data_IF_484584914430
#
_entry.id   IF_484584914430
#
_cell.length_a   1.000
_cell.length_b   1.000
_cell.length_c   1.000
_cell.angle_alpha   90.00
_cell.angle_beta   90.00
_cell.angle_gamma   90.00
#
_symmetry.space_group_name_H-M   'P 1'
#
loop_
_entity.id
_entity.type
_entity.pdbx_description
1 polymer ?
#
# COMPACT_ATOMS: atom_id res chain seq x y z
N UNK A 1 53.78 26.11 -55.07
CA UNK A 1 52.50 26.27 -54.17
C UNK A 1 52.57 26.29 -52.73
N UNK A 2 51.53 27.34 -52.33
CA UNK A 2 51.67 27.55 -50.73
C UNK A 2 52.31 27.65 -49.55
N UNK A 3 52.66 28.47 -48.80
CA UNK A 3 53.59 28.73 -47.77
C UNK A 3 52.82 27.72 -46.32
N UNK A 4 53.61 27.85 -45.43
CA UNK A 4 53.02 27.55 -43.82
C UNK A 4 52.17 28.24 -43.55
N UNK A 5 51.31 27.43 -42.32
CA UNK A 5 50.69 28.27 -41.04
C UNK A 5 51.56 27.95 -40.04
N UNK A 6 51.59 29.08 -39.03
CA UNK A 6 51.61 29.40 -37.91
C UNK A 6 50.39 29.36 -37.79
N UNK A 7 49.76 29.13 -35.53
CA UNK A 7 50.04 29.36 -34.60
C UNK A 7 49.34 29.42 -33.84
N UNK A 8 49.21 29.19 -32.09
CA UNK A 8 48.71 29.69 -31.44
C UNK A 8 47.13 29.06 -30.77
N UNK A 9 47.26 28.45 -29.82
CA UNK A 9 47.85 28.90 -27.97
C UNK A 9 46.07 29.30 -27.59
N UNK A 10 45.99 28.78 -26.64
CA UNK A 10 45.25 29.59 -25.34
C UNK A 10 44.73 28.03 -24.54
N UNK A 11 45.37 27.63 -23.82
CA UNK A 11 45.12 28.50 -22.07
C UNK A 11 44.25 28.62 -21.70
N UNK A 12 43.40 27.53 -20.87
CA UNK A 12 43.20 27.70 -19.60
C UNK A 12 41.59 28.67 -19.07
N UNK A 13 40.94 28.26 -18.25
CA UNK A 13 40.71 27.79 -17.13
C UNK A 13 39.32 27.29 -16.80
N UNK A 14 38.55 26.17 -16.09
CA UNK A 14 38.16 26.62 -14.71
C UNK A 14 37.52 25.21 -14.30
N UNK A 15 37.96 24.47 -13.53
CA UNK A 15 37.07 24.19 -11.91
C UNK A 15 36.25 23.92 -11.82
N UNK A 16 34.86 22.88 -12.24
CA UNK A 16 34.16 22.60 -10.93
C UNK A 16 33.92 21.18 -11.31
N UNK A 17 34.84 20.99 -9.95
CA UNK A 17 34.52 19.93 -8.74
C UNK A 17 33.08 18.72 -9.35
N UNK A 18 33.91 17.41 -9.25
CA UNK A 18 33.85 16.26 -9.41
C UNK A 18 32.99 15.90 -8.60
N UNK A 19 31.31 16.02 -8.00
CA UNK A 19 31.14 16.08 -6.86
C UNK A 19 28.91 15.63 -6.86
N UNK A 20 28.88 14.62 -8.29
CA UNK A 20 27.80 14.10 -8.55
C UNK A 20 27.61 12.93 -7.79
N UNK A 21 27.76 12.17 -6.62
CA UNK A 21 27.59 10.81 -6.29
C UNK A 21 27.82 11.20 -4.88
N UNK A 22 26.63 11.92 -4.85
CA UNK A 22 26.14 11.83 -2.75
C UNK A 22 24.13 11.62 -3.36
N UNK A 23 24.00 10.37 -2.42
CA UNK A 23 22.42 10.19 -2.60
C UNK A 23 21.97 11.81 -1.67
N UNK A 24 20.99 12.36 -2.59
CA UNK A 24 19.89 12.67 -1.97
C UNK A 24 20.27 14.07 -0.43
N UNK A 25 20.92 14.57 -0.09
CA UNK A 25 21.36 15.69 0.58
C UNK A 25 20.60 16.86 -0.38
N UNK A 26 19.34 16.93 -0.93
CA UNK A 26 18.90 18.13 -1.53
C UNK A 26 18.36 19.14 -0.30
N UNK A 27 18.74 20.65 0.04
CA UNK A 27 17.73 21.37 0.89
C UNK A 27 16.45 21.10 0.98
N UNK A 28 15.90 20.95 1.96
CA UNK A 28 15.00 20.31 2.46
C UNK A 28 13.41 21.18 2.28
N UNK A 29 12.87 20.48 1.24
CA UNK A 29 11.62 20.77 1.05
C UNK A 29 11.04 19.87 2.70
N UNK A 30 10.55 20.89 3.28
CA UNK A 30 9.58 20.79 4.46
C UNK A 30 8.42 19.58 4.04
N UNK A 31 8.43 18.70 4.62
CA UNK A 31 7.64 18.06 4.15
C UNK A 31 6.30 18.64 4.65
N UNK A 32 4.99 18.40 3.87
CA UNK A 32 3.44 19.20 3.86
C UNK A 32 2.50 18.61 5.10
N UNK A 33 2.18 19.12 5.53
CA UNK A 33 1.33 18.91 6.61
C UNK A 33 0.36 17.42 6.27
N UNK A 34 -0.05 17.53 5.21
CA UNK A 34 -0.90 16.22 5.02
C UNK A 34 -0.27 15.22 4.59
N UNK A 35 1.61 14.97 4.01
CA UNK A 35 2.04 13.66 3.87
C UNK A 35 2.65 13.35 5.51
N UNK A 36 2.47 13.84 6.11
CA UNK A 36 2.53 13.42 7.32
C UNK A 36 1.18 12.45 8.22
N UNK A 37 0.42 12.76 7.63
CA UNK A 37 -0.96 12.15 8.05
C UNK A 37 -1.52 10.91 6.95
N UNK A 38 -0.39 11.25 5.52
CA UNK A 38 -0.80 9.57 4.92
C UNK A 38 0.27 8.70 5.61
N UNK A 39 2.08 9.10 5.80
CA UNK A 39 3.13 8.55 6.83
C UNK A 39 1.60 7.55 7.70
N UNK A 40 0.61 8.23 8.72
CA UNK A 40 0.09 7.50 9.76
C UNK A 40 -0.65 6.45 9.43
N UNK A 41 -1.23 7.32 7.93
CA UNK A 41 -1.91 5.93 7.51
C UNK A 41 -1.56 5.03 6.97
N UNK A 42 -0.27 5.19 6.56
CA UNK A 42 0.39 3.52 5.92
C UNK A 42 0.92 2.91 6.97
N UNK A 43 1.37 3.41 8.28
CA UNK A 43 1.77 2.93 9.70
C UNK A 43 0.46 2.25 10.27
N UNK A 44 -0.65 3.18 10.27
CA UNK A 44 -1.91 1.86 10.29
C UNK A 44 -2.07 0.74 9.27
N UNK A 45 -2.06 0.96 8.15
CA UNK A 45 -2.07 0.00 7.49
C UNK A 45 -1.02 -1.18 7.72
N UNK A 46 -0.01 -0.88 7.87
CA UNK A 46 0.96 -1.87 8.28
C UNK A 46 0.60 -2.70 9.02
N UNK A 47 0.12 -2.11 10.32
CA UNK A 47 -0.64 -2.91 11.25
C UNK A 47 -1.93 -3.59 10.85
N UNK A 48 -3.03 -3.07 10.01
CA UNK A 48 -4.06 -4.11 9.52
C UNK A 48 -3.16 -5.16 8.89
N UNK A 49 -2.06 -5.04 8.11
CA UNK A 49 -1.61 -6.10 7.04
C UNK A 49 -1.46 -7.06 8.05
N UNK A 50 -0.73 -6.89 9.22
CA UNK A 50 0.04 -7.81 10.04
C UNK A 50 -0.97 -8.80 10.94
N UNK A 51 -2.03 -8.05 11.30
CA UNK A 51 -3.38 -8.67 11.78
C UNK A 51 -3.83 -9.28 10.70
N UNK A 52 -4.01 -9.14 9.30
CA UNK A 52 -4.69 -9.95 8.49
C UNK A 52 -4.30 -11.48 8.06
N UNK A 53 -2.71 -11.43 8.42
CA UNK A 53 -1.71 -12.22 8.30
C UNK A 53 -1.61 -13.29 9.26
N UNK A 54 -1.71 -12.92 10.64
CA UNK A 54 -2.54 -13.16 11.52
C UNK A 54 -3.42 -14.19 11.84
N UNK A 55 -4.92 -13.20 11.07
CA UNK A 55 -6.31 -14.00 11.50
C UNK A 55 -6.04 -14.93 9.82
N UNK A 56 -5.57 -14.99 8.94
CA UNK A 56 -4.88 -15.76 7.50
C UNK A 56 -4.70 -17.14 8.25
N UNK A 57 -3.20 -17.11 9.22
CA UNK A 57 -3.12 -18.10 9.43
C UNK A 57 -3.62 -18.89 10.71
N UNK A 58 -4.80 -17.93 11.83
CA UNK A 58 -5.73 -18.77 12.01
C UNK A 58 -6.39 -19.90 11.33
N UNK A 59 -7.15 -18.88 10.18
CA UNK A 59 -8.44 -19.97 9.77
C UNK A 59 -7.64 -20.71 8.67
N UNK A 60 -6.40 -20.61 8.24
CA UNK A 60 -5.98 -21.79 7.58
C UNK A 60 -5.42 -22.83 8.45
N UNK A 61 -5.25 -22.74 9.75
CA UNK A 61 -5.10 -23.59 10.79
C UNK A 61 -6.65 -24.81 11.18
N UNK A 62 -7.29 -23.60 11.62
CA UNK A 62 -8.89 -24.27 11.15
C UNK A 62 -9.42 -24.81 10.18
N UNK A 63 -9.02 -24.91 8.53
CA UNK A 63 -9.00 -25.73 7.46
C UNK A 63 -8.86 -26.90 8.02
N UNK A 64 -7.33 -26.80 8.62
CA UNK A 64 -6.74 -28.43 8.34
C UNK A 64 -7.11 -29.17 9.69
N UNK A 65 -8.05 -28.55 10.90
CA UNK A 65 -8.18 -29.36 11.63
C UNK A 65 -9.53 -29.74 11.74
N UNK A 66 -10.19 -29.56 10.67
CA UNK A 66 -12.02 -29.82 10.33
C UNK A 66 -12.07 -31.33 9.59
N UNK A 67 -11.88 -32.24 10.57
CA UNK A 67 -12.17 -33.60 10.47
C UNK A 67 -13.19 -34.00 9.74
N UNK A 68 -14.15 -33.16 9.76
CA UNK A 68 -15.90 -33.18 8.62
C UNK A 68 -16.08 -32.50 7.57
N UNK A 69 -16.78 -33.17 6.92
CA UNK A 69 -17.39 -32.70 5.43
C UNK A 69 -16.19 -31.64 4.62
N UNK A 70 -16.07 -32.25 3.36
CA UNK A 70 -15.29 -31.12 2.59
C UNK A 70 -15.95 -29.60 2.62
N UNK A 71 -17.54 -29.29 2.81
CA UNK A 71 -17.78 -27.73 2.22
C UNK A 71 -17.29 -27.20 3.78
N UNK A 72 -17.33 -27.16 4.61
CA UNK A 72 -16.73 -26.25 5.89
C UNK A 72 -15.40 -25.88 5.69
N UNK A 73 -14.90 -27.41 5.22
CA UNK A 73 -13.27 -26.82 5.19
C UNK A 73 -13.27 -25.72 3.79
N UNK A 74 -13.89 -25.69 2.84
CA UNK A 74 -13.77 -25.05 1.81
C UNK A 74 -14.38 -23.57 2.02
N UNK A 75 -14.84 -23.30 3.04
CA UNK A 75 -15.63 -22.10 3.42
C UNK A 75 -14.99 -21.59 4.48
N UNK A 76 -14.10 -22.37 5.30
CA UNK A 76 -12.61 -21.52 6.09
C UNK A 76 -11.52 -20.97 4.74
N UNK A 77 -11.17 -22.07 4.59
CA UNK A 77 -10.46 -21.16 2.98
C UNK A 77 -10.55 -20.50 2.22
N UNK A 78 -12.10 -20.38 2.11
CA UNK A 78 -12.49 -19.21 1.26
C UNK A 78 -12.24 -17.58 2.04
N UNK A 79 -12.81 -17.82 3.39
CA UNK A 79 -12.38 -17.03 4.23
C UNK A 79 -10.91 -16.45 4.00
N UNK A 80 -10.34 -17.38 4.38
CA UNK A 80 -8.39 -17.25 4.41
C UNK A 80 -8.01 -16.57 3.42
N UNK A 81 -8.18 -16.72 2.26
CA UNK A 81 -7.96 -16.74 0.76
C UNK A 81 -8.35 -15.39 1.08
N UNK A 82 -9.96 -14.66 1.23
CA UNK A 82 -10.41 -13.48 1.20
C UNK A 82 -9.55 -12.54 2.17
N UNK A 83 -9.04 -13.01 3.20
CA UNK A 83 -8.30 -12.59 3.76
C UNK A 83 -6.51 -11.79 3.53
N UNK A 84 -5.96 -13.11 2.56
CA UNK A 84 -4.85 -12.45 2.04
C UNK A 84 -5.07 -12.28 0.97
N UNK A 85 -6.23 -11.86 0.02
CA UNK A 85 -6.56 -10.81 -1.00
C UNK A 85 -6.89 -9.31 -0.62
N UNK A 86 -7.56 -9.30 0.48
CA UNK A 86 -7.63 -8.30 1.63
C UNK A 86 -6.81 -7.44 1.86
N UNK A 87 -5.12 -8.08 2.38
CA UNK A 87 -3.78 -7.79 2.78
C UNK A 87 -3.09 -7.46 1.65
N UNK A 88 -2.97 -8.26 0.40
CA UNK A 88 -2.62 -7.82 -0.72
C UNK A 88 -2.34 -6.91 -1.21
N UNK A 89 -3.46 -6.22 -1.78
CA UNK A 89 -4.38 -4.85 -1.80
C UNK A 89 -3.92 -4.09 -1.20
N UNK A 90 -4.03 -3.75 0.48
CA UNK A 90 -3.84 -3.23 1.31
C UNK A 90 -1.96 -2.58 1.49
N UNK A 91 -1.06 -3.77 1.25
CA UNK A 91 0.30 -3.73 0.84
C UNK A 91 0.67 -2.70 -0.17
N UNK A 92 -0.08 -3.14 -1.52
CA UNK A 92 0.46 -2.50 -2.66
C UNK A 92 -0.27 -1.25 -2.49
N UNK A 93 -1.56 -0.94 -1.92
CA UNK A 93 -1.68 0.67 -1.74
C UNK A 93 -0.79 0.84 -0.29
N UNK A 94 -0.06 0.71 0.32
CA UNK A 94 0.83 1.12 1.26
C UNK A 94 2.07 1.25 0.47
N UNK A 95 2.56 0.53 -0.20
CA UNK A 95 3.65 0.81 -1.13
C UNK A 95 3.59 2.01 -2.02
N UNK A 96 2.76 2.07 -3.18
CA UNK A 96 1.67 3.18 -3.92
C UNK A 96 1.95 4.47 -2.68
N UNK A 97 1.66 4.39 -1.42
CA UNK A 97 1.36 5.91 -0.92
C UNK A 97 2.59 5.68 -0.60
N UNK A 98 3.60 5.57 -0.38
CA UNK A 98 4.71 5.35 0.16
C UNK A 98 5.79 5.76 -1.31
N UNK A 99 5.71 5.26 -2.01
CA UNK A 99 6.19 5.65 -3.17
C UNK A 99 5.91 7.82 -3.77
N UNK A 100 4.39 7.81 -3.62
CA UNK A 100 3.94 8.52 -3.74
C UNK A 100 4.47 9.91 -3.01
N UNK A 101 4.55 9.67 -1.17
CA UNK A 101 5.15 10.64 -0.45
C UNK A 101 6.54 11.05 -1.15
N UNK A 102 6.93 9.87 -1.26
CA UNK A 102 8.89 10.38 -1.22
C UNK A 102 8.72 11.31 -2.72
N UNK A 103 7.62 11.12 -3.72
CA UNK A 103 7.87 12.00 -4.91
C UNK A 103 7.95 13.77 -4.40
N UNK A 104 8.94 14.29 -5.22
CA UNK A 104 8.69 15.74 -5.40
C UNK A 104 7.18 16.60 -6.12
N UNK A 105 7.06 17.23 -5.31
CA UNK A 105 5.58 18.10 -5.66
C UNK A 105 5.70 18.35 -6.82
N UNK A 106 6.41 18.72 -8.00
CA UNK A 106 7.04 18.58 -9.40
C UNK A 106 6.34 17.45 -10.32
N UNK A 107 6.45 16.44 -9.10
CA UNK A 107 6.09 14.96 -10.63
C UNK A 107 4.88 14.01 -9.86
N UNK A 108 4.30 14.77 -8.51
CA UNK A 108 3.29 13.95 -7.82
C UNK A 108 2.20 14.67 -8.74
N UNK A 109 2.04 15.96 -9.54
CA UNK A 109 0.86 16.31 -10.11
C UNK A 109 0.64 15.40 -11.26
N UNK A 110 1.83 14.71 -12.00
CA UNK A 110 1.06 13.36 -12.45
C UNK A 110 0.37 12.46 -12.70
N UNK A 111 0.66 12.13 -10.76
CA UNK A 111 0.41 10.70 -10.60
C UNK A 111 -1.30 11.42 -9.61
N UNK A 112 -1.44 11.81 -10.02
CA UNK A 112 -2.67 12.04 -8.58
C UNK A 112 -3.93 11.73 -8.83
N UNK A 113 -3.99 11.91 -10.46
CA UNK A 113 -5.29 11.31 -11.14
C UNK A 113 -4.90 9.15 -10.96
N UNK A 114 -4.23 9.35 -11.39
CA UNK A 114 -4.30 7.04 -11.02
C UNK A 114 -4.07 7.08 -9.37
N UNK A 115 -3.61 8.13 -9.11
CA UNK A 115 -3.44 7.58 -7.72
C UNK A 115 -4.96 7.01 -6.19
N UNK A 116 -5.76 8.39 -7.00
CA UNK A 116 -6.95 8.45 -6.33
C UNK A 116 -7.87 7.53 -6.81
N UNK A 117 -7.94 7.08 -8.53
CA UNK A 117 -8.66 6.10 -9.15
C UNK A 117 -7.66 4.87 -8.48
N UNK A 118 -6.60 4.17 -7.88
CA UNK A 118 -6.62 3.10 -7.53
C UNK A 118 -6.68 3.02 -6.36
N UNK A 119 -6.86 4.36 -5.56
CA UNK A 119 -7.63 3.97 -3.83
C UNK A 119 -8.75 3.49 -3.94
N UNK A 120 -9.57 4.44 -5.08
CA UNK A 120 -11.08 4.19 -4.86
C UNK A 120 -11.76 2.54 -5.49
N UNK A 121 -11.04 2.20 -6.70
CA UNK A 121 -11.35 1.25 -6.75
C UNK A 121 -10.49 0.01 -5.72
N UNK A 122 -9.18 0.00 -4.65
CA UNK A 122 -9.18 -0.93 -3.94
C UNK A 122 -9.92 -0.81 -3.06
N UNK A 123 -10.86 0.45 -2.41
CA UNK A 123 -11.79 0.74 -1.26
C UNK A 123 -13.01 -0.36 -2.26
N UNK A 124 -13.44 -0.19 -2.94
CA UNK A 124 -14.85 -1.19 -3.81
C UNK A 124 -14.34 -2.47 -3.81
N UNK A 125 -13.01 -3.08 -4.17
CA UNK A 125 -12.58 -4.29 -4.25
C UNK A 125 -13.08 -4.70 -2.47
N UNK A 126 -12.31 -4.06 -2.05
CA UNK A 126 -12.22 -5.06 -0.25
C UNK A 126 -13.72 -4.71 -0.18
N UNK A 127 -14.69 -3.75 -0.60
CA UNK A 127 -16.05 -4.15 0.05
C UNK A 127 -16.55 -5.71 -0.67
N UNK A 128 -16.17 -5.78 -1.78
CA UNK A 128 -17.09 -6.75 -2.73
C UNK A 128 -16.63 -8.23 -1.84
N UNK A 129 -15.00 -8.12 -1.23
CA UNK A 129 -14.65 -8.85 -0.74
C UNK A 129 -14.75 -9.15 1.19
N UNK A 130 -15.22 -8.13 1.96
CA UNK A 130 -16.45 -8.25 2.65
C UNK A 130 -17.80 -8.46 2.73
N UNK A 131 -18.46 -8.85 1.54
CA UNK A 131 -19.47 -9.27 1.51
C UNK A 131 -19.07 -11.42 1.42
N UNK A 132 -18.20 -11.35 0.46
CA UNK A 132 -18.29 -12.76 0.39
C UNK A 132 -17.34 -13.24 1.77
N UNK A 133 -16.96 -12.31 2.50
CA UNK A 133 -17.00 -12.86 3.89
C UNK A 133 -18.09 -13.09 4.88
N UNK A 134 -19.03 -12.14 4.80
CA UNK A 134 -20.08 -12.20 5.59
C UNK A 134 -21.06 -13.75 5.26
N UNK A 135 -21.43 -13.73 3.53
CA UNK A 135 -22.04 -15.00 3.19
C UNK A 135 -21.00 -16.30 3.87
N UNK A 136 -19.44 -16.02 4.06
CA UNK A 136 -18.85 -17.82 4.60
C UNK A 136 -19.02 -17.68 5.85
N UNK A 137 -19.60 -16.48 7.08
CA UNK A 137 -19.55 -16.68 8.31
C UNK A 137 -21.14 -17.12 8.36
N UNK A 138 -22.19 -16.66 7.02
CA UNK A 138 -23.57 -17.24 7.84
C UNK A 138 -23.76 -18.48 7.40
N UNK A 139 -23.06 -18.96 6.84
CA UNK A 139 -22.64 -20.89 6.32
C UNK A 139 -22.34 -21.93 7.47
N UNK A 140 -21.35 -21.23 7.97
CA UNK A 140 -20.33 -22.04 9.19
C UNK A 140 -21.00 -22.11 10.27
N UNK A 141 -21.48 -23.55 10.66
CA UNK A 141 -21.91 -24.46 11.84
C UNK A 141 -21.00 -23.98 12.70
N UNK A 142 -20.75 -23.00 13.92
CA UNK A 142 -19.76 -22.67 14.85
C UNK A 142 -19.21 -23.51 16.29
N UNK A 143 -18.23 -23.33 16.67
CA UNK A 143 -17.81 -23.54 17.72
C UNK A 143 -17.76 -22.16 18.60
N UNK A 144 -17.50 -22.09 19.86
CA UNK A 144 -17.52 -20.30 20.40
C UNK A 144 -16.06 -20.08 20.23
N UNK A 145 -15.11 -20.84 19.80
CA UNK A 145 -13.99 -20.03 19.33
C UNK A 145 -13.29 -19.49 18.06
N UNK A 146 -14.26 -20.67 17.05
CA UNK A 146 -14.53 -20.02 15.84
C UNK A 146 -15.43 -18.82 15.42
N UNK A 147 -16.43 -18.34 15.93
CA UNK A 147 -16.79 -16.87 16.32
C UNK A 147 -16.57 -16.08 16.65
N UNK A 148 -15.30 -16.09 17.47
CA UNK A 148 -14.29 -14.96 18.11
C UNK A 148 -13.53 -14.59 17.09
N UNK A 149 -13.41 -14.96 16.08
CA UNK A 149 -12.59 -14.14 14.72
C UNK A 149 -13.14 -13.41 14.33
N UNK A 150 -14.72 -13.74 13.98
CA UNK A 150 -15.21 -12.84 13.09
C UNK A 150 -15.24 -11.39 13.05
N UNK A 151 -15.71 -11.06 14.80
CA UNK A 151 -15.49 -9.57 14.96
C UNK A 151 -14.29 -8.56 14.54
N UNK A 152 -12.85 -9.68 15.06
CA UNK A 152 -12.00 -8.97 14.46
C UNK A 152 -11.38 -8.95 13.25
N UNK A 153 -11.97 -9.97 12.29
CA UNK A 153 -11.65 -9.57 10.86
C UNK A 153 -12.64 -8.35 10.54
N UNK A 154 -13.68 -8.44 10.99
CA UNK A 154 -15.01 -7.21 9.85
C UNK A 154 -14.25 -5.93 10.94
N UNK A 155 -14.05 -6.37 12.06
CA UNK A 155 -12.72 -4.98 12.36
C UNK A 155 -11.37 -4.29 11.87
N UNK A 156 -10.99 -5.25 11.18
CA UNK A 156 -9.24 -4.88 10.68
C UNK A 156 -10.12 -4.46 9.09
N UNK A 157 -10.60 -5.03 8.17
CA UNK A 157 -11.68 -4.72 6.63
C UNK A 157 -12.10 -3.65 6.71
N UNK A 158 -12.89 -3.15 7.85
CA UNK A 158 -13.84 -1.72 8.11
C UNK A 158 -12.45 -0.94 8.53
N UNK A 159 -11.65 -1.18 9.31
CA UNK A 159 -10.74 -0.29 9.38
C UNK A 159 -9.54 -0.05 8.35
N UNK A 160 -9.39 -0.65 7.32
CA UNK A 160 -8.62 -0.67 6.61
C UNK A 160 -9.16 0.39 5.44
N UNK A 161 -10.56 -0.42 5.21
CA UNK A 161 -11.04 0.94 4.02
C UNK A 161 -11.54 2.00 4.44
N UNK A 162 -11.62 2.52 5.74
CA UNK A 162 -11.91 3.98 6.32
C UNK A 162 -10.62 4.29 5.98
N UNK A 163 -9.06 3.66 6.90
CA UNK A 163 -7.51 4.29 6.48
C UNK A 163 -7.52 4.76 4.90
N UNK A 164 -7.84 4.05 4.13
CA UNK A 164 -7.93 4.53 2.14
C UNK A 164 -8.84 5.37 2.10
N UNK A 165 -10.27 5.47 2.14
CA UNK A 165 -10.48 6.68 2.33
C UNK A 165 -10.53 8.04 2.90
N UNK A 166 -9.64 7.97 3.92
CA UNK A 166 -9.04 9.01 4.68
C UNK A 166 -7.69 9.70 3.48
N UNK A 167 -7.00 8.70 2.80
CA UNK A 167 -6.07 9.07 1.81
C UNK A 167 -6.67 9.50 0.70
N UNK A 168 -7.64 9.03 0.34
CA UNK A 168 -8.40 9.76 -0.41
C UNK A 168 -8.37 11.00 -0.60
N UNK A 169 -8.90 11.28 0.61
CA UNK A 169 -9.84 12.74 0.91
C UNK A 169 -7.73 13.66 1.27
N UNK A 170 -6.84 12.78 1.66
CA UNK A 170 -5.96 14.09 1.97
C UNK A 170 -4.96 14.03 0.78
N UNK A 171 -4.91 12.94 -0.39
CA UNK A 171 -4.48 13.40 -1.28
C UNK A 171 -5.62 14.50 -2.36
N UNK A 172 -6.65 14.53 -2.29
CA UNK A 172 -7.67 15.31 -3.09
C UNK A 172 -7.70 16.52 -2.33
N UNK A 173 -7.61 17.02 -1.19
CA UNK A 173 -7.87 17.89 -0.64
C UNK A 173 -6.33 18.72 -0.88
N UNK A 174 -5.46 18.07 -1.57
CA UNK A 174 -3.81 18.55 -1.65
C UNK A 174 -2.81 18.37 -3.44
N UNK A 175 -4.31 18.14 -4.12
CA UNK A 175 -4.09 18.05 -5.62
C UNK A 175 -3.96 19.59 -6.28
#
# INVERSE_FOLDING_TARGET
MSRPNKSWTLMVVLSASLSLLLPGTLAGETRQPWEHKVDEIIASLSTNIDTFEYLQERLTDLSRSNENYSEQKNIWLSSALTLAAIASVCEYQRDLLTLFTDLRQANRKHFYGVRLKSLQLSVEQIAVMQEQMQINHSLISHSKEELALIPKENKVVLSSMVLLRQAIKEIESNR
#
